data_IF_878581664222
#
_entry.id   IF_878581664222
#
_cell.length_a   1.000
_cell.length_b   1.000
_cell.length_c   1.000
_cell.angle_alpha   90.00
_cell.angle_beta   90.00
_cell.angle_gamma   90.00
#
_symmetry.space_group_name_H-M   'P 1'
#
loop_
_entity.id
_entity.type
_entity.pdbx_description
1 polymer ?
#
# COMPACT_ATOMS: atom_id res chain seq x y z
N UNK A 1 -4.51 -1.65 -23.22
CA UNK A 1 -5.13 -2.64 -22.66
C UNK A 1 -4.66 -3.50 -21.67
N UNK A 2 -5.13 -3.79 -20.41
CA UNK A 2 -4.31 -4.77 -19.66
C UNK A 2 -4.88 -6.36 -19.84
N UNK A 3 -4.23 -7.46 -18.90
CA UNK A 3 -4.46 -8.70 -19.52
C UNK A 3 -5.83 -8.86 -19.05
N UNK A 4 -6.58 -8.48 -18.09
CA UNK A 4 -7.88 -8.94 -17.50
C UNK A 4 -8.95 -8.37 -18.50
N UNK A 5 -8.67 -6.70 -19.17
CA UNK A 5 -10.15 -6.70 -19.97
C UNK A 5 -9.90 -7.31 -21.05
N UNK A 6 -9.03 -7.52 -21.80
CA UNK A 6 -8.96 -8.25 -22.72
C UNK A 6 -9.28 -9.91 -22.60
N UNK A 7 -9.55 -10.33 -21.33
CA UNK A 7 -9.84 -11.73 -21.52
C UNK A 7 -11.22 -12.35 -20.93
N UNK A 8 -11.73 -10.37 -20.41
CA UNK A 8 -12.84 -10.41 -20.11
C UNK A 8 -14.07 -9.79 -21.32
N UNK A 9 -13.25 -9.14 -22.21
CA UNK A 9 -14.20 -9.38 -23.54
C UNK A 9 -13.89 -10.66 -24.66
N UNK A 10 -12.54 -11.22 -24.54
CA UNK A 10 -12.60 -11.78 -25.53
C UNK A 10 -12.91 -13.63 -25.25
N UNK A 11 -13.43 -13.82 -23.81
CA UNK A 11 -13.77 -15.32 -23.09
C UNK A 11 -15.19 -14.96 -21.97
N UNK A 12 -16.14 -14.30 -22.43
CA UNK A 12 -17.30 -14.10 -21.41
C UNK A 12 -17.67 -15.45 -20.70
N UNK A 13 -17.64 -16.48 -21.11
CA UNK A 13 -17.99 -17.79 -20.38
C UNK A 13 -16.81 -18.57 -19.64
N UNK A 14 -15.83 -17.13 -19.23
CA UNK A 14 -14.55 -17.87 -18.47
C UNK A 14 -14.45 -17.72 -17.22
N UNK A 15 -14.93 -19.54 -17.07
CA UNK A 15 -15.31 -19.97 -15.51
C UNK A 15 -14.17 -20.32 -14.74
N UNK A 16 -12.83 -20.86 -15.06
CA UNK A 16 -11.52 -21.27 -14.66
C UNK A 16 -10.18 -20.29 -15.14
N UNK A 17 -9.74 -19.79 -14.37
CA UNK A 17 -8.40 -18.98 -15.02
C UNK A 17 -7.34 -19.89 -14.22
N UNK A 18 -6.04 -20.07 -14.50
CA UNK A 18 -4.98 -20.05 -13.84
C UNK A 18 -3.82 -19.58 -13.71
N UNK A 19 -3.25 -18.52 -13.20
CA UNK A 19 -2.19 -17.60 -13.55
C UNK A 19 -0.87 -17.78 -13.02
N UNK A 20 -0.98 -19.19 -12.00
CA UNK A 20 0.32 -19.68 -11.21
C UNK A 20 1.44 -19.83 -12.27
N UNK A 21 2.49 -19.50 -11.73
CA UNK A 21 3.83 -19.44 -12.74
C UNK A 21 4.18 -18.64 -13.56
N UNK A 22 3.22 -17.48 -13.54
CA UNK A 22 3.72 -16.44 -14.75
C UNK A 22 3.55 -14.80 -13.36
N UNK A 23 4.42 -13.88 -14.18
CA UNK A 23 4.66 -12.86 -13.27
C UNK A 23 3.35 -12.36 -12.96
N UNK A 24 2.44 -11.86 -13.76
CA UNK A 24 1.03 -11.44 -13.38
C UNK A 24 0.46 -12.05 -12.12
N UNK A 25 1.16 -12.91 -11.39
CA UNK A 25 0.16 -14.01 -9.98
C UNK A 25 1.40 -13.59 -8.74
N UNK A 26 1.33 -13.06 -8.15
CA UNK A 26 2.24 -12.36 -6.87
C UNK A 26 1.78 -13.95 -6.17
N UNK A 27 2.14 -15.02 -6.35
CA UNK A 27 2.60 -15.77 -4.92
C UNK A 27 4.47 -16.04 -4.41
N UNK A 28 4.12 -16.75 -3.56
CA UNK A 28 5.38 -17.11 -3.01
C UNK A 28 6.38 -17.63 -3.68
N UNK A 29 5.72 -18.61 -4.51
CA UNK A 29 6.58 -19.30 -5.33
C UNK A 29 7.40 -18.67 -6.67
N UNK A 30 6.59 -18.05 -7.19
CA UNK A 30 7.29 -16.90 -8.37
C UNK A 30 8.59 -16.09 -7.35
N UNK A 31 8.07 -15.26 -6.15
CA UNK A 31 8.81 -14.36 -5.63
C UNK A 31 8.60 -14.17 -4.37
N UNK A 32 9.70 -14.17 -3.74
CA UNK A 32 10.20 -14.95 -1.93
C UNK A 32 9.81 -13.50 -1.45
N UNK A 33 10.17 -12.44 -1.83
CA UNK A 33 8.96 -11.03 -1.12
C UNK A 33 7.76 -10.91 -0.98
N UNK A 34 6.78 -11.45 -1.97
CA UNK A 34 5.71 -11.95 -1.43
C UNK A 34 4.59 -12.45 -0.49
N UNK A 35 3.95 -12.03 -0.49
CA UNK A 35 3.38 -12.96 1.11
C UNK A 35 1.73 -13.65 0.68
N UNK A 36 0.80 -14.20 1.61
CA UNK A 36 -0.18 -14.15 1.45
C UNK A 36 -1.42 -13.29 1.19
N UNK A 37 -0.66 -12.28 1.84
CA UNK A 37 -1.82 -10.74 1.89
C UNK A 37 -1.50 -10.59 0.90
N UNK A 38 -0.36 -10.33 -0.15
CA UNK A 38 0.11 -10.05 -1.62
C UNK A 38 -0.72 -10.15 -2.53
N UNK A 39 -1.08 -12.20 -2.39
CA UNK A 39 -1.63 -12.51 -3.04
C UNK A 39 -3.53 -13.15 -3.02
N UNK A 40 -3.41 -12.35 -1.97
CA UNK A 40 -5.12 -12.04 -1.55
C UNK A 40 -5.64 -10.68 -2.23
N UNK A 41 -4.66 -9.91 -2.29
CA UNK A 41 -5.03 -8.45 -2.78
C UNK A 41 -5.29 -8.22 -4.10
N UNK A 42 -4.44 -9.26 -4.99
CA UNK A 42 -4.33 -9.76 -6.27
C UNK A 42 -5.59 -10.54 -6.59
N UNK A 43 -5.56 -11.45 -5.86
CA UNK A 43 -7.15 -12.51 -6.27
C UNK A 43 -8.59 -11.83 -5.91
N UNK A 44 -8.63 -10.80 -5.42
CA UNK A 44 -9.47 -9.93 -5.00
C UNK A 44 -9.76 -8.73 -6.41
N UNK A 45 -8.71 -8.53 -6.93
CA UNK A 45 -8.29 -7.27 -8.06
C UNK A 45 -8.49 -8.76 -9.21
N UNK A 46 -8.39 -9.81 -9.51
CA UNK A 46 -9.16 -10.43 -10.37
C UNK A 46 -10.30 -10.83 -10.42
N UNK A 47 -10.71 -11.14 -9.17
CA UNK A 47 -12.24 -11.17 -9.23
C UNK A 47 -13.43 -10.45 -9.57
N UNK A 48 -12.74 -9.44 -9.35
CA UNK A 48 -13.08 -7.70 -9.52
C UNK A 48 -13.08 -7.61 -11.38
N UNK A 49 -12.35 -7.81 -11.90
CA UNK A 49 -12.36 -7.32 -13.25
C UNK A 49 -12.92 -8.67 -14.16
N UNK A 50 -12.70 -10.50 -13.23
CA UNK A 50 -13.74 -11.48 -13.95
C UNK A 50 -14.32 -12.02 -13.46
N UNK A 51 -15.51 -11.00 -12.65
CA UNK A 51 -17.12 -11.19 -11.79
C UNK A 51 -17.11 -13.37 -11.99
N UNK A 52 -17.65 -13.92 -13.56
CA UNK A 52 -17.49 -14.64 -13.39
C UNK A 52 -17.40 -16.23 -12.97
N UNK A 53 -15.78 -15.80 -12.58
CA UNK A 53 -15.07 -17.19 -12.41
C UNK A 53 -15.68 -17.54 -11.00
N UNK A 54 -15.30 -19.41 -11.29
CA UNK A 54 -15.79 -20.24 -10.57
C UNK A 54 -14.69 -21.13 -9.80
N UNK A 55 -13.53 -20.78 -10.46
CA UNK A 55 -11.78 -21.37 -9.91
C UNK A 55 -11.11 -20.10 -10.53
N UNK A 56 -10.19 -19.58 -9.46
CA UNK A 56 -8.94 -18.62 -9.89
C UNK A 56 -7.67 -19.92 -9.25
N UNK A 57 -7.07 -20.01 -10.00
CA UNK A 57 -5.62 -20.54 -9.86
C UNK A 57 -5.99 -22.12 -8.88
N UNK A 58 -5.40 -22.28 -7.45
CA UNK A 58 -6.23 -23.63 -7.22
C UNK A 58 -7.27 -23.22 -6.27
N UNK A 59 -7.76 -22.68 -6.10
CA UNK A 59 -8.93 -22.34 -5.34
C UNK A 59 -9.96 -21.84 -6.00
N UNK A 60 -11.19 -22.53 -5.33
CA UNK A 60 -12.37 -22.13 -5.59
C UNK A 60 -12.88 -20.60 -4.99
N UNK A 61 -13.31 -19.95 -5.96
CA UNK A 61 -13.96 -18.65 -5.94
C UNK A 61 -15.07 -18.83 -4.52
N UNK A 62 -15.12 -18.12 -3.41
CA UNK A 62 -15.82 -18.37 -2.27
C UNK A 62 -16.82 -17.19 -2.61
N UNK A 63 -17.56 -17.08 -1.73
CA UNK A 63 -19.30 -16.01 -1.79
C UNK A 63 -18.36 -14.71 -1.06
N UNK A 64 -17.67 -14.93 0.34
CA UNK A 64 -16.67 -13.85 0.95
C UNK A 64 -15.89 -13.06 -0.46
N UNK A 65 -15.53 -13.55 -0.85
CA UNK A 65 -14.40 -13.38 -2.15
C UNK A 65 -15.28 -12.74 -3.17
N UNK A 66 -16.44 -12.88 -3.81
CA UNK A 66 -17.07 -12.31 -4.38
C UNK A 66 -17.35 -10.81 -3.93
N UNK A 67 -18.15 -10.75 -2.40
CA UNK A 67 -18.48 -9.42 -1.90
C UNK A 67 -17.39 -8.55 -1.28
N UNK A 68 -16.45 -9.08 -0.94
CA UNK A 68 -14.63 -8.38 -0.82
C UNK A 68 -14.43 -7.71 -2.17
N UNK A 69 -14.24 -8.91 -3.55
CA UNK A 69 -13.68 -8.22 -4.50
C UNK A 69 -14.47 -7.01 -5.10
N UNK A 70 -15.58 -7.11 -5.24
CA UNK A 70 -17.20 -5.91 -5.49
C UNK A 70 -17.06 -4.90 -4.76
N UNK A 71 -16.49 -4.56 -3.14
CA UNK A 71 -16.60 -3.93 -2.74
C UNK A 71 -15.46 -2.74 -2.59
N UNK A 72 -14.43 -3.91 -2.56
CA UNK A 72 -12.61 -3.06 -2.68
C UNK A 72 -11.79 -3.44 -3.85
N UNK A 73 -12.37 -4.50 -4.51
CA UNK A 73 -11.35 -5.15 -5.88
C UNK A 73 -10.73 -4.11 -6.61
N UNK A 74 -11.40 -3.26 -7.15
CA UNK A 74 -10.85 -1.81 -8.03
C UNK A 74 -9.32 -1.53 -7.20
N UNK A 75 -9.45 -1.26 -6.19
CA UNK A 75 -8.23 -0.48 -5.29
C UNK A 75 -6.88 -1.72 -5.51
N UNK A 76 -7.14 -2.73 -5.30
CA UNK A 76 -5.92 -3.69 -4.87
C UNK A 76 -5.17 -4.30 -5.93
N UNK A 77 -5.32 -3.17 -6.85
CA UNK A 77 -4.08 -2.92 -8.27
C UNK A 77 -2.80 -2.64 -7.31
N UNK A 78 -1.64 -3.06 -6.79
CA UNK A 78 -0.63 -2.24 -6.63
C UNK A 78 0.29 -1.68 -7.54
N UNK A 79 0.12 -0.42 -7.97
CA UNK A 79 0.79 0.33 -8.85
C UNK A 79 2.06 0.62 -7.97
N UNK A 80 3.41 0.60 -8.62
CA UNK A 80 4.51 0.82 -8.40
C UNK A 80 4.55 2.48 -8.64
N UNK A 81 4.71 3.67 -7.93
CA UNK A 81 5.25 5.41 -8.67
C UNK A 81 6.01 4.91 -9.16
N UNK A 82 5.90 5.52 -10.74
CA UNK A 82 7.00 6.05 -11.65
C UNK A 82 7.98 6.92 -10.63
N UNK A 83 9.53 6.03 -10.26
CA UNK A 83 9.78 6.80 -9.76
C UNK A 83 10.45 8.35 -10.86
N UNK A 84 9.50 9.39 -10.23
CA UNK A 84 10.24 10.16 -10.90
C UNK A 84 11.77 10.69 -10.59
N UNK A 85 12.50 10.77 -11.37
CA UNK A 85 13.71 11.12 -11.15
C UNK A 85 13.65 12.67 -10.40
N UNK A 86 14.34 12.49 -9.05
CA UNK A 86 14.36 13.47 -8.21
C UNK A 86 14.43 14.75 -8.81
N UNK A 87 13.29 15.71 -8.96
CA UNK A 87 13.59 16.74 -9.40
C UNK A 87 14.93 17.51 -9.02
N UNK A 88 16.07 18.22 -9.10
CA UNK A 88 17.18 18.52 -8.33
C UNK A 88 16.96 19.53 -7.77
N UNK A 89 17.81 19.78 -6.56
CA UNK A 89 17.31 20.46 -5.66
C UNK A 89 16.67 22.02 -6.00
N UNK A 90 15.11 22.24 -5.72
CA UNK A 90 14.60 22.93 -5.65
C UNK A 90 14.98 24.18 -5.34
N UNK A 91 15.38 25.41 -6.11
CA UNK A 91 15.91 26.54 -5.34
C UNK A 91 15.19 27.07 -4.44
N UNK A 92 15.78 27.17 -3.27
CA UNK A 92 14.94 27.89 -2.32
C UNK A 92 14.31 29.11 -2.54
N UNK A 93 13.17 29.67 -2.82
CA UNK A 93 12.56 31.02 -3.11
C UNK A 93 10.96 30.91 -2.71
N UNK A 94 10.78 30.60 -1.88
CA UNK A 94 8.86 30.41 -1.45
C UNK A 94 8.94 30.68 -0.23
N UNK A 95 8.35 31.63 0.22
CA UNK A 95 7.99 31.75 1.64
C UNK A 95 6.97 30.65 2.20
N UNK A 96 7.55 29.51 2.57
CA UNK A 96 6.46 28.68 3.52
C UNK A 96 5.97 28.73 4.67
N UNK A 97 5.22 28.41 5.26
CA UNK A 97 4.77 28.77 6.64
C UNK A 97 5.14 27.45 7.76
N UNK A 98 6.20 26.89 7.35
CA UNK A 98 6.62 25.78 8.17
C UNK A 98 8.09 25.54 7.80
N UNK A 99 8.98 25.42 8.65
CA UNK A 99 10.30 25.22 9.17
C UNK A 99 10.64 23.52 8.23
N UNK A 100 10.77 23.19 7.22
CA UNK A 100 10.88 22.13 6.49
C UNK A 100 12.28 21.25 7.54
N UNK A 101 11.98 19.86 7.62
CA UNK A 101 12.48 19.31 8.36
C UNK A 101 14.58 19.30 8.05
N UNK A 102 15.81 19.48 8.92
CA UNK A 102 16.84 20.05 8.07
C UNK A 102 17.15 18.73 7.40
N UNK A 103 17.54 18.89 6.17
CA UNK A 103 18.38 18.13 5.74
C UNK A 103 19.34 18.07 5.78
N UNK A 104 19.43 16.48 6.39
CA UNK A 104 20.71 16.10 7.27
C UNK A 104 20.53 15.18 6.55
N UNK A 105 21.52 14.50 5.55
CA UNK A 105 22.34 13.09 6.13
C UNK A 105 23.41 13.37 6.36
N UNK A 106 23.29 12.91 8.12
CA UNK A 106 24.19 12.81 8.87
C UNK A 106 24.86 11.78 8.48
N UNK A 107 26.25 12.25 8.46
CA UNK A 107 27.40 10.78 8.14
C UNK A 107 27.16 10.33 9.31
N UNK A 108 27.46 8.47 9.30
CA UNK A 108 27.01 7.68 10.31
C UNK A 108 27.95 7.92 11.07
N UNK A 109 29.27 8.58 11.00
CA UNK A 109 30.63 8.96 11.97
C UNK A 109 30.50 10.04 13.23
N UNK A 110 29.22 11.02 12.32
CA UNK A 110 29.18 12.26 13.06
C UNK A 110 27.85 11.78 14.14
N UNK A 111 27.54 11.05 14.65
CA UNK A 111 26.34 11.13 15.91
C UNK A 111 27.05 11.65 16.76
N UNK A 112 26.57 12.62 17.78
CA UNK A 112 26.88 13.26 18.62
C UNK A 112 25.27 13.14 19.53
N UNK A 113 25.30 11.47 19.61
CA UNK A 113 23.86 11.00 20.25
C UNK A 113 24.23 11.10 21.72
N UNK A 114 23.69 12.24 22.74
CA UNK A 114 24.08 12.07 24.25
C UNK A 114 22.76 10.83 24.85
N UNK A 115 23.13 9.98 25.61
CA UNK A 115 22.14 8.87 26.24
C UNK A 115 21.77 9.95 27.39
N UNK A 116 20.65 10.71 27.19
CA UNK A 116 20.07 11.29 28.17
C UNK A 116 18.70 11.05 28.31
N UNK A 117 17.86 10.29 29.98
CA UNK A 117 17.01 10.61 29.88
C UNK A 117 16.34 11.92 30.18
N UNK A 118 16.01 11.97 28.79
CA UNK A 118 14.49 13.21 28.68
C UNK A 118 13.44 13.05 29.68
N UNK A 119 13.76 13.77 31.25
CA UNK A 119 12.58 13.98 32.04
C UNK A 119 11.98 15.55 31.24
N UNK A 120 11.24 15.34 30.16
CA UNK A 120 10.14 16.58 29.58
C UNK A 120 9.17 16.13 30.20
N UNK A 121 8.84 16.45 31.59
CA UNK A 121 6.86 16.56 31.76
C UNK A 121 6.50 17.92 31.38
N UNK A 122 5.87 17.89 30.25
CA UNK A 122 4.67 19.17 30.02
C UNK A 122 3.55 19.20 30.76
N UNK A 123 3.71 20.65 31.67
CA UNK A 123 3.06 20.85 32.46
C UNK A 123 2.58 22.59 31.30
N UNK A 124 1.97 22.34 30.71
CA UNK A 124 1.00 23.64 29.61
C UNK A 124 -0.23 24.07 29.80
N UNK A 125 -1.26 24.45 29.98
CA UNK A 125 -2.77 24.24 29.77
C UNK A 125 -2.89 25.12 28.14
N UNK A 126 -1.69 25.48 27.47
CA UNK A 126 -1.77 26.31 26.50
C UNK A 126 -0.85 25.70 25.23
N UNK A 127 -0.94 23.60 24.82
CA UNK A 127 -1.04 23.58 24.10
C UNK A 127 -2.04 23.07 22.85
N UNK A 128 -2.01 23.93 21.73
CA UNK A 128 -2.87 24.04 21.18
C UNK A 128 -3.17 22.27 20.65
N UNK A 129 -2.34 21.51 20.77
CA UNK A 129 -2.18 19.96 20.51
C UNK A 129 -2.88 19.46 21.21
N UNK A 130 -3.24 19.86 22.07
CA UNK A 130 -4.50 18.62 23.58
C UNK A 130 -5.55 19.03 22.65
N UNK A 131 -6.28 19.67 21.99
CA UNK A 131 -7.75 20.05 21.95
C UNK A 131 -8.70 18.91 21.74
N UNK A 132 -8.03 17.84 21.64
CA UNK A 132 -8.95 17.13 20.76
C UNK A 132 -8.83 15.48 21.30
N UNK A 133 -7.82 15.29 22.69
CA UNK A 133 -7.94 14.19 23.12
C UNK A 133 -8.56 14.41 24.34
N UNK A 134 -9.83 13.16 24.50
CA UNK A 134 -10.81 13.24 25.52
C UNK A 134 -10.48 11.87 25.92
N UNK A 135 -9.84 12.14 27.56
CA UNK A 135 -10.06 11.19 28.42
C UNK A 135 -11.15 10.72 28.59
N UNK A 136 -12.07 9.83 27.83
CA UNK A 136 -13.28 9.66 28.67
C UNK A 136 -13.42 7.76 28.68
N UNK A 137 -12.05 7.38 28.53
CA UNK A 137 -12.13 6.27 29.58
C UNK A 137 -11.40 5.95 30.66
N UNK A 138 -11.66 6.16 31.80
CA UNK A 138 -11.02 5.77 33.20
C UNK A 138 -12.40 5.48 34.13
#
# INVERSE_FOLDING_TARGET
>A
MSLLEHLAAATPSLEYLSLLGNEACPNQLVSLDKDEDDYQRYRYFVLHKLRGLKFLDTRKVTERERMEAETRGAFMKVVKPKSEEDPGPRSDSAAMPYTPLPRGSKDAKNHKGVFAKCRYVYYGKHSEGNRFIRNDQL
#
